data_IF_029200717798
#
_entry.id   IF_029200717798
#
_cell.length_a   1.000
_cell.length_b   1.000
_cell.length_c   1.000
_cell.angle_alpha   90.00
_cell.angle_beta   90.00
_cell.angle_gamma   90.00
#
_symmetry.space_group_name_H-M   'P 1'
#
loop_
_entity.id
_entity.type
_entity.pdbx_description
1 polymer ?
#
# COMPACT_ATOMS: atom_id res chain seq x y z
N UNK A 1 5.04 9.47 -41.27
CA UNK A 1 5.68 8.26 -40.48
C UNK A 1 4.97 8.69 -38.90
N UNK A 2 3.93 7.90 -38.30
CA UNK A 2 3.30 8.25 -37.19
C UNK A 2 4.38 7.16 -36.42
N UNK A 3 5.23 7.89 -35.15
CA UNK A 3 5.42 7.09 -33.88
C UNK A 3 4.53 6.95 -32.96
N UNK A 4 4.30 6.07 -32.96
CA UNK A 4 3.13 5.34 -31.86
C UNK A 4 3.86 5.19 -30.16
N UNK A 5 3.82 6.32 -29.83
CA UNK A 5 3.62 6.19 -28.28
C UNK A 5 3.50 4.63 -27.86
N UNK A 6 4.56 4.09 -27.65
CA UNK A 6 3.92 2.83 -26.73
C UNK A 6 4.16 3.84 -24.84
N UNK A 7 2.35 3.04 -24.90
CA UNK A 7 2.11 3.36 -23.66
C UNK A 7 3.25 2.19 -22.78
N UNK A 8 4.11 3.33 -21.88
CA UNK A 8 5.13 2.55 -21.24
C UNK A 8 4.33 2.08 -19.82
N UNK A 9 3.23 2.74 -19.34
CA UNK A 9 2.48 2.01 -18.41
C UNK A 9 2.08 0.68 -18.41
N UNK A 10 2.03 -0.22 -19.39
CA UNK A 10 2.32 -1.54 -19.53
C UNK A 10 3.01 -2.54 -19.00
N UNK A 11 4.44 -1.89 -19.19
CA UNK A 11 5.50 -2.08 -18.90
C UNK A 11 6.02 -2.39 -17.29
N UNK A 12 5.40 -1.33 -16.66
CA UNK A 12 5.46 -1.23 -15.01
C UNK A 12 5.03 -1.98 -14.31
N UNK A 13 3.57 -2.57 -14.67
CA UNK A 13 2.79 -3.76 -13.97
C UNK A 13 3.73 -5.14 -14.75
N UNK A 14 3.97 -5.65 -14.83
CA UNK A 14 5.16 -7.16 -15.46
C UNK A 14 5.96 -7.07 -14.40
N UNK A 15 6.68 -6.37 -13.97
CA UNK A 15 7.54 -6.52 -12.95
C UNK A 15 8.09 -6.13 -11.45
N UNK A 16 6.21 -5.74 -11.12
CA UNK A 16 5.51 -5.56 -9.82
C UNK A 16 5.49 -7.19 -9.49
N UNK A 17 6.00 -7.12 -7.96
CA UNK A 17 5.57 -8.80 -6.90
C UNK A 17 3.97 -8.68 -7.33
N UNK A 18 3.22 -10.10 -7.30
CA UNK A 18 2.07 -10.08 -7.16
C UNK A 18 1.68 -10.18 -6.03
N UNK A 19 2.31 -9.87 -4.89
CA UNK A 19 2.10 -10.31 -2.95
C UNK A 19 1.85 -8.43 -2.85
N UNK A 20 2.14 -7.42 -4.11
CA UNK A 20 1.93 -5.90 -4.08
C UNK A 20 0.98 -5.55 -4.10
N UNK A 21 0.31 -6.43 -5.08
CA UNK A 21 -0.76 -5.69 -6.21
C UNK A 21 -2.33 -6.48 -5.70
N UNK A 22 -2.27 -7.35 -4.35
CA UNK A 22 -3.60 -8.15 -3.84
C UNK A 22 -3.45 -7.18 -2.37
N UNK A 23 -3.38 -6.84 -1.96
CA UNK A 23 -3.71 -5.63 -0.62
C UNK A 23 -4.82 -6.49 -0.63
N UNK A 24 -5.81 -7.33 -0.80
CA UNK A 24 -6.55 -8.43 -0.13
C UNK A 24 -6.23 -9.40 0.91
N UNK A 25 -7.25 -9.61 1.94
CA UNK A 25 -6.90 -10.80 2.72
C UNK A 25 -5.88 -11.62 2.65
N UNK A 26 -6.05 -12.21 1.18
CA UNK A 26 -5.68 -13.54 0.89
C UNK A 26 -4.06 -13.61 0.45
N UNK A 27 -3.12 -12.28 0.52
CA UNK A 27 -1.76 -12.97 0.51
C UNK A 27 -0.87 -12.00 2.20
N UNK A 28 -1.92 -11.69 2.58
CA UNK A 28 -1.34 -11.22 3.66
C UNK A 28 0.14 -12.18 4.49
N UNK A 29 -0.40 -13.56 5.05
CA UNK A 29 0.64 -14.33 5.10
C UNK A 29 2.15 -14.31 3.79
N UNK A 30 2.25 -14.12 2.82
CA UNK A 30 3.17 -13.65 1.70
C UNK A 30 4.31 -12.27 2.41
N UNK A 31 3.08 -11.66 2.17
CA UNK A 31 3.52 -10.19 2.51
C UNK A 31 4.40 -10.45 3.82
N UNK A 32 3.92 -10.86 4.85
CA UNK A 32 4.22 -11.02 6.29
C UNK A 32 5.97 -11.63 5.89
N UNK A 33 5.66 -13.04 4.99
CA UNK A 33 6.99 -13.78 5.26
C UNK A 33 8.38 -12.92 4.24
N UNK A 34 8.03 -12.37 2.89
CA UNK A 34 8.93 -11.54 2.39
C UNK A 34 9.45 -10.29 2.72
N UNK A 35 8.31 -8.98 3.09
CA UNK A 35 8.60 -7.65 3.46
C UNK A 35 8.77 -7.95 5.00
N UNK A 36 8.34 -8.61 6.10
CA UNK A 36 8.46 -8.25 7.33
C UNK A 36 6.93 -7.63 7.63
N UNK A 37 5.85 -7.23 6.83
CA UNK A 37 4.75 -6.50 7.15
C UNK A 37 3.87 -6.80 6.28
N UNK A 38 2.88 -6.00 6.66
CA UNK A 38 1.37 -6.02 5.38
C UNK A 38 1.45 -5.07 4.88
N UNK A 39 1.44 -5.20 3.21
CA UNK A 39 0.95 -3.65 2.64
C UNK A 39 -0.56 -3.45 2.21
N UNK A 40 -1.14 -2.41 3.08
CA UNK A 40 -2.07 -1.57 2.47
C UNK A 40 -2.28 -0.32 2.00
N UNK A 41 -3.75 -0.01 1.34
CA UNK A 41 -3.80 1.35 0.66
C UNK A 41 -3.90 2.02 2.04
N UNK A 42 -3.41 3.70 2.19
CA UNK A 42 -3.38 4.32 3.39
C UNK A 42 -4.64 4.93 3.57
N UNK A 43 -5.78 5.12 2.59
CA UNK A 43 -7.19 5.69 2.71
C UNK A 43 -8.14 4.40 2.93
N UNK A 44 -8.01 2.76 2.76
CA UNK A 44 -8.63 1.89 3.32
C UNK A 44 -8.77 1.80 4.81
N UNK A 45 -10.31 1.52 5.14
CA UNK A 45 -10.44 1.20 5.93
C UNK A 45 -9.82 0.25 6.85
N UNK A 46 -9.39 0.55 8.23
CA UNK A 46 -8.89 0.29 9.24
C UNK A 46 -10.03 -0.30 10.69
N UNK A 47 -10.45 0.42 10.63
CA UNK A 47 -11.81 0.16 11.73
C UNK A 47 -12.97 1.44 11.26
N UNK A 48 -14.28 1.40 12.05
CA UNK A 48 -15.25 1.94 11.55
C UNK A 48 -15.28 3.44 11.27
N UNK A 49 -14.41 3.45 12.17
CA UNK A 49 -14.14 5.26 12.38
C UNK A 49 -13.21 5.59 11.54
N UNK A 50 -11.64 5.10 11.55
CA UNK A 50 -10.33 5.20 11.03
C UNK A 50 -9.96 4.54 9.70
N UNK A 51 -9.07 5.46 8.79
CA UNK A 51 -8.14 5.06 7.82
C UNK A 51 -7.40 4.32 8.42
N UNK A 52 -6.99 3.45 7.49
CA UNK A 52 -4.86 2.60 7.93
C UNK A 52 -4.42 4.03 8.38
N UNK A 53 -4.42 5.09 7.63
CA UNK A 53 -2.91 6.46 8.08
C UNK A 53 -3.40 6.84 8.70
N UNK A 54 -5.05 6.91 9.33
CA UNK A 54 -5.60 7.81 10.82
C UNK A 54 -4.71 6.94 11.70
N UNK A 55 -5.44 5.31 11.87
CA UNK A 55 -4.93 4.10 12.65
C UNK A 55 -3.70 4.52 13.66
N UNK A 56 -2.93 3.98 12.30
CA UNK A 56 -1.41 4.26 12.42
C UNK A 56 -0.83 5.56 12.73
N UNK A 57 -1.36 7.05 12.85
CA UNK A 57 -1.15 8.04 13.19
C UNK A 57 -1.51 7.79 15.00
N UNK A 58 -1.57 7.01 15.35
CA UNK A 58 -2.22 6.70 16.73
C UNK A 58 -1.29 5.72 17.33
N UNK A 59 -1.18 6.22 18.95
CA UNK A 59 -0.29 5.41 19.79
C UNK A 59 -1.54 4.16 20.43
N UNK A 60 -1.44 3.55 20.84
CA UNK A 60 -1.82 2.36 22.02
C UNK A 60 -3.38 3.12 22.82
N UNK A 61 -2.72 4.18 23.10
CA UNK A 61 -3.25 5.02 24.45
C UNK A 61 -3.99 6.19 23.38
N UNK A 62 -4.64 6.25 22.13
CA UNK A 62 -4.79 7.21 21.44
C UNK A 62 -4.40 8.55 21.35
N UNK A 63 -3.33 8.47 21.52
CA UNK A 63 -2.07 10.01 20.85
C UNK A 63 -1.78 9.75 19.75
N UNK A 64 -1.47 10.90 19.80
CA UNK A 64 -1.38 11.04 17.79
C UNK A 64 0.23 11.14 17.94
N UNK A 65 0.76 10.08 17.06
CA UNK A 65 2.31 9.59 16.48
C UNK A 65 2.16 10.54 15.20
N UNK A 66 3.45 10.97 15.18
CA UNK A 66 3.92 11.85 13.78
C UNK A 66 4.72 11.03 12.77
N UNK A 67 3.73 9.98 12.22
CA UNK A 67 3.75 9.13 10.99
C UNK A 67 4.00 10.66 9.92
N UNK A 68 4.82 10.75 9.66
CA UNK A 68 5.54 11.75 8.28
C UNK A 68 5.48 10.84 7.07
N UNK A 69 4.14 11.40 6.43
CA UNK A 69 3.99 11.03 5.16
C UNK A 69 5.72 10.78 4.35
N UNK A 70 6.15 10.07 3.23
CA UNK A 70 6.87 10.53 2.39
C UNK A 70 6.34 10.78 0.94
N UNK A 71 6.30 12.24 1.00
CA UNK A 71 5.77 12.65 -0.14
C UNK A 71 7.20 12.17 -1.71
N UNK A 72 6.96 11.73 -2.37
CA UNK A 72 7.46 11.21 -3.48
C UNK A 72 7.55 12.39 -4.68
#
# INVERSE_FOLDING_TARGET
MNARLQDNSMIIISNLDINLLDAGRNKRLSQKKIYGGEIFPASACANYYDTFLESFQKDKNMNNRGIVAIDL
#
